data_IF_368098635297
#
_entry.id   IF_368098635297
#
_cell.length_a   1.000
_cell.length_b   1.000
_cell.length_c   1.000
_cell.angle_alpha   90.00
_cell.angle_beta   90.00
_cell.angle_gamma   90.00
#
_symmetry.space_group_name_H-M   'P 1'
#
loop_
_entity.id
_entity.type
_entity.pdbx_description
1 polymer ?
#
# COMPACT_ATOMS: atom_id res chain seq x y z
N UNK A 1 14.22 -30.46 16.11
CA UNK A 1 12.56 -29.72 16.96
C UNK A 1 12.35 -28.37 16.40
N UNK A 2 11.16 -28.20 15.82
CA UNK A 2 11.18 -27.07 15.04
C UNK A 2 10.73 -25.74 16.65
N UNK A 3 11.19 -24.49 16.61
CA UNK A 3 10.12 -23.83 17.25
C UNK A 3 9.10 -23.48 16.70
N UNK A 4 8.13 -23.50 18.01
CA UNK A 4 6.92 -23.19 17.66
C UNK A 4 6.83 -21.63 17.74
N UNK A 5 5.75 -21.29 16.93
CA UNK A 5 5.73 -19.84 16.92
C UNK A 5 4.60 -19.31 18.31
N UNK A 6 4.98 -18.32 19.01
CA UNK A 6 4.72 -18.17 20.08
C UNK A 6 3.15 -16.58 19.65
N UNK A 7 2.37 -16.82 20.89
CA UNK A 7 0.82 -16.32 20.90
C UNK A 7 1.79 -15.01 21.89
N UNK A 8 1.56 -14.00 21.54
CA UNK A 8 1.54 -12.70 22.41
C UNK A 8 0.51 -12.52 23.62
N UNK A 9 0.04 -13.46 24.32
CA UNK A 9 -0.70 -13.14 25.66
C UNK A 9 -0.46 -13.72 26.40
N UNK A 10 -0.94 -13.54 27.90
CA UNK A 10 -1.06 -14.06 29.09
C UNK A 10 -0.54 -15.63 29.11
N UNK A 11 0.34 -16.32 29.61
CA UNK A 11 0.61 -17.58 29.84
C UNK A 11 -0.15 -18.05 30.83
N UNK A 12 -1.13 -18.78 30.85
CA UNK A 12 -2.53 -19.11 31.94
C UNK A 12 -1.38 -20.37 33.21
N UNK A 13 -0.24 -20.86 32.29
CA UNK A 13 0.22 -21.95 32.59
C UNK A 13 1.64 -21.38 33.52
N UNK A 14 1.27 -21.63 35.27
CA UNK A 14 2.13 -21.04 36.21
C UNK A 14 3.95 -21.42 35.39
N UNK A 15 3.73 -23.16 35.37
CA UNK A 15 5.14 -23.13 35.56
C UNK A 15 5.81 -22.72 34.08
N UNK A 16 5.11 -23.00 33.41
CA UNK A 16 5.76 -22.27 31.62
C UNK A 16 5.96 -20.91 31.70
N UNK A 17 5.06 -19.99 32.06
CA UNK A 17 5.30 -18.40 32.64
C UNK A 17 6.63 -18.68 33.57
N UNK A 18 6.59 -19.05 34.46
CA UNK A 18 7.73 -19.02 34.83
C UNK A 18 8.99 -19.04 34.70
N UNK A 19 9.05 -20.60 33.80
CA UNK A 19 10.20 -20.72 33.03
C UNK A 19 10.58 -19.66 31.85
N UNK A 20 9.32 -19.01 31.17
CA UNK A 20 9.35 -18.23 30.32
C UNK A 20 10.18 -17.03 30.49
N UNK A 21 9.53 -16.29 31.71
CA UNK A 21 9.65 -14.90 32.44
C UNK A 21 11.30 -15.10 32.99
N UNK A 22 11.86 -16.40 33.06
CA UNK A 22 13.58 -16.20 34.01
C UNK A 22 14.13 -15.99 32.39
N UNK A 23 13.61 -16.88 31.10
CA UNK A 23 14.73 -16.82 29.94
C UNK A 23 14.50 -15.51 29.77
N UNK A 24 13.34 -15.14 29.07
CA UNK A 24 13.62 -13.65 28.58
C UNK A 24 13.47 -12.31 29.23
N UNK A 25 13.53 -12.41 30.87
CA UNK A 25 14.41 -11.29 31.75
C UNK A 25 15.64 -11.29 31.43
N UNK A 26 16.42 -12.48 31.28
CA UNK A 26 18.13 -12.39 31.24
C UNK A 26 18.52 -11.86 30.13
N UNK A 27 17.30 -12.53 28.80
CA UNK A 27 17.65 -11.93 27.22
C UNK A 27 17.13 -10.57 26.98
N UNK A 28 15.90 -9.86 27.63
CA UNK A 28 16.07 -8.70 28.09
C UNK A 28 17.28 -7.68 27.85
N UNK A 29 17.61 -7.81 29.27
CA UNK A 29 18.86 -7.57 30.07
C UNK A 29 20.10 -7.67 28.99
N UNK A 30 20.26 -8.88 28.55
CA UNK A 30 21.02 -9.01 27.54
C UNK A 30 21.50 -7.79 26.12
N UNK A 31 19.87 -8.12 25.69
CA UNK A 31 19.55 -7.33 24.53
C UNK A 31 20.60 -6.09 24.86
N UNK A 32 19.60 -4.68 25.94
CA UNK A 32 19.79 -4.10 26.44
C UNK A 32 21.50 -3.91 26.32
N UNK A 33 21.83 -4.43 26.74
CA UNK A 33 23.15 -4.34 27.45
C UNK A 33 24.45 -4.14 25.90
N UNK A 34 24.10 -4.90 25.05
CA UNK A 34 24.34 -5.32 23.12
C UNK A 34 23.77 -3.64 23.03
N UNK A 35 22.46 -3.49 23.11
CA UNK A 35 22.36 -2.02 22.34
C UNK A 35 23.10 -0.53 22.96
N UNK A 36 23.44 -0.76 24.48
CA UNK A 36 24.05 0.01 24.72
C UNK A 36 25.32 0.26 24.09
N UNK A 37 26.44 -0.72 24.26
CA UNK A 37 27.86 -0.96 23.77
C UNK A 37 27.75 -0.74 22.50
N UNK A 38 27.05 -1.32 21.33
CA UNK A 38 27.15 -1.48 20.07
C UNK A 38 26.39 0.05 19.43
N UNK A 39 25.87 0.55 19.85
CA UNK A 39 24.94 1.82 19.38
C UNK A 39 25.41 2.93 20.19
N UNK A 40 26.50 3.04 21.51
CA UNK A 40 26.69 3.79 22.23
C UNK A 40 25.48 4.85 22.70
N UNK A 41 24.08 4.10 22.89
CA UNK A 41 23.09 4.88 22.84
C UNK A 41 22.94 4.38 24.69
N UNK A 42 22.45 5.17 25.56
CA UNK A 42 21.81 5.60 27.08
C UNK A 42 21.03 4.46 26.99
N UNK A 43 21.00 3.16 27.77
CA UNK A 43 20.05 2.80 27.89
C UNK A 43 19.72 2.37 29.00
N UNK A 44 18.39 2.12 29.88
CA UNK A 44 17.89 1.15 30.96
C UNK A 44 16.70 0.26 31.08
N UNK A 45 16.87 -1.25 31.74
CA UNK A 45 15.85 -1.71 31.67
C UNK A 45 15.25 -1.36 33.43
N UNK A 46 14.20 -1.92 34.07
CA UNK A 46 13.25 -1.83 34.83
C UNK A 46 12.72 -3.18 34.68
N UNK A 47 12.51 -4.30 35.15
CA UNK A 47 11.86 -5.65 35.37
C UNK A 47 11.15 -6.10 37.09
N UNK A 48 9.92 -5.62 36.71
CA UNK A 48 9.23 -6.59 37.64
C UNK A 48 8.55 -7.84 37.57
N UNK A 49 8.73 -8.49 38.53
CA UNK A 49 7.98 -9.83 38.56
C UNK A 49 6.84 -9.96 39.60
N UNK A 50 5.82 -10.51 38.97
CA UNK A 50 4.95 -10.59 39.56
C UNK A 50 3.99 -11.76 40.46
N UNK A 51 5.01 -11.83 41.14
CA UNK A 51 4.99 -13.01 42.45
C UNK A 51 6.15 -12.74 43.12
N UNK A 52 5.97 -13.20 44.37
CA UNK A 52 6.44 -12.41 45.83
C UNK A 52 7.91 -13.25 45.68
N UNK A 53 8.47 -14.07 45.00
CA UNK A 53 9.80 -14.91 45.02
C UNK A 53 10.65 -13.84 45.04
N UNK A 54 10.36 -13.24 44.10
CA UNK A 54 11.34 -12.19 43.35
C UNK A 54 10.89 -10.71 43.83
N UNK A 55 11.29 -10.19 45.20
CA UNK A 55 10.64 -9.33 45.86
C UNK A 55 11.16 -7.32 45.39
N UNK A 56 12.28 -7.85 44.48
CA UNK A 56 13.05 -6.76 44.07
C UNK A 56 12.88 -6.94 42.79
N UNK A 57 13.01 -5.86 41.69
CA UNK A 57 12.64 -5.52 40.52
C UNK A 57 14.35 -5.71 40.09
N UNK A 58 14.46 -6.42 38.42
CA UNK A 58 15.50 -6.53 38.12
C UNK A 58 16.03 -5.57 37.55
N UNK A 59 16.85 -5.25 37.87
CA UNK A 59 17.13 -3.73 37.38
C UNK A 59 18.94 -3.81 36.61
N UNK A 60 18.89 -3.31 35.30
CA UNK A 60 19.92 -3.08 34.49
C UNK A 60 20.30 -1.51 34.14
N UNK A 61 21.76 -0.84 34.14
CA UNK A 61 23.01 -1.81 34.68
C UNK A 61 22.87 -1.92 36.16
N UNK A 62 22.64 -1.02 36.91
CA UNK A 62 22.71 -1.24 38.23
C UNK A 62 21.56 0.14 39.02
N UNK A 63 21.52 0.21 40.21
CA UNK A 63 20.35 1.41 40.85
C UNK A 63 20.87 2.41 40.40
N UNK A 64 21.98 2.70 40.87
CA UNK A 64 22.53 4.68 40.48
C UNK A 64 22.34 4.66 38.54
N UNK A 65 23.10 3.74 38.06
CA UNK A 65 22.76 4.02 36.03
C UNK A 65 21.83 4.03 36.04
N UNK A 66 20.30 3.42 36.32
CA UNK A 66 19.15 3.55 36.54
C UNK A 66 18.66 4.75 36.79
N UNK A 67 18.85 5.67 37.65
CA UNK A 67 18.62 6.91 38.30
C UNK A 67 19.25 7.62 37.74
N UNK A 68 20.62 7.82 37.03
CA UNK A 68 21.11 8.55 36.33
C UNK A 68 20.46 9.03 34.87
N UNK A 69 19.76 7.62 34.22
CA UNK A 69 19.25 7.31 33.20
C UNK A 69 17.56 8.76 33.01
N UNK A 70 17.25 7.50 34.53
CA UNK A 70 15.57 8.46 34.46
C UNK A 70 15.74 10.14 34.65
N UNK A 71 17.38 10.24 35.81
CA UNK A 71 17.33 12.37 35.71
C UNK A 71 17.21 12.47 34.21
N UNK A 72 18.30 11.94 33.16
CA UNK A 72 18.29 12.64 31.84
C UNK A 72 17.26 12.36 31.37
N UNK A 73 16.48 11.04 31.38
CA UNK A 73 15.00 10.92 30.37
C UNK A 73 14.14 12.24 31.30
N UNK A 74 13.48 12.60 32.24
CA UNK A 74 13.02 13.61 32.87
C UNK A 74 13.06 14.50 32.15
N UNK A 75 14.45 15.08 31.85
CA UNK A 75 15.05 16.40 31.15
C UNK A 75 14.71 16.45 30.26
N UNK A 76 14.12 15.72 29.77
CA UNK A 76 14.01 15.69 28.33
C UNK A 76 12.46 16.08 27.48
N UNK A 77 12.31 17.32 27.28
CA UNK A 77 10.63 17.98 26.59
C UNK A 77 9.76 16.14 26.21
N UNK A 78 8.89 16.08 26.63
CA UNK A 78 7.79 15.08 26.38
C UNK A 78 7.59 14.79 24.55
N UNK A 79 8.23 15.23 23.87
CA UNK A 79 7.73 15.47 21.94
C UNK A 79 8.55 14.30 21.62
N UNK A 80 9.46 13.58 22.42
CA UNK A 80 10.56 12.64 22.20
C UNK A 80 9.46 11.04 22.20
N UNK A 81 9.00 11.18 20.94
CA UNK A 81 8.13 9.84 20.71
C UNK A 81 8.32 8.50 21.29
N UNK A 82 7.64 8.00 22.38
CA UNK A 82 7.48 7.17 23.38
C UNK A 82 6.99 5.90 21.68
N UNK A 83 7.89 4.92 21.08
CA UNK A 83 7.69 3.80 20.32
C UNK A 83 6.43 2.86 21.22
N UNK A 84 5.13 3.26 20.93
CA UNK A 84 4.31 2.23 21.12
C UNK A 84 4.44 1.24 20.41
N UNK A 85 4.92 -0.39 20.49
CA UNK A 85 5.05 -1.31 20.11
C UNK A 85 3.59 -1.52 19.35
N UNK A 86 2.50 -1.50 19.98
CA UNK A 86 1.03 -1.65 19.92
C UNK A 86 0.99 -0.49 18.29
N UNK A 87 1.36 0.65 18.32
CA UNK A 87 1.24 1.96 17.28
C UNK A 87 1.80 1.42 15.83
N UNK A 88 2.90 0.67 16.29
CA UNK A 88 3.69 0.27 14.89
C UNK A 88 3.22 -0.82 14.50
N UNK A 89 2.99 -1.90 14.88
CA UNK A 89 2.00 -3.13 14.52
C UNK A 89 0.51 -2.43 13.99
N UNK A 90 -0.23 -1.52 14.27
CA UNK A 90 -1.48 -1.24 13.75
C UNK A 90 -1.12 0.04 12.46
N UNK A 91 0.17 0.54 12.65
CA UNK A 91 0.53 1.08 11.10
C UNK A 91 1.02 0.72 9.99
N UNK A 92 1.75 -0.80 10.30
CA UNK A 92 2.19 -1.87 9.61
C UNK A 92 0.46 -2.49 8.85
N UNK A 93 -0.03 -2.72 9.89
CA UNK A 93 -1.08 -3.20 9.59
C UNK A 93 -2.10 -2.63 8.56
N UNK A 94 -2.41 -1.43 8.86
CA UNK A 94 -2.94 -0.22 7.99
C UNK A 94 -2.02 0.34 6.73
N UNK A 95 -0.97 0.25 6.78
CA UNK A 95 -0.18 -0.23 5.48
C UNK A 95 -0.34 -1.08 4.40
N UNK A 96 -0.33 -2.59 5.07
CA UNK A 96 -0.49 -3.65 4.58
C UNK A 96 -1.96 -3.67 4.00
N UNK A 97 -3.33 -3.27 4.47
CA UNK A 97 -4.65 -3.03 4.36
C UNK A 97 -4.62 -2.23 3.22
N UNK A 98 -4.14 -0.92 2.79
CA UNK A 98 -4.07 0.23 1.93
C UNK A 98 -3.24 -0.50 0.88
N UNK A 99 -2.28 -1.64 0.92
CA UNK A 99 -1.82 -2.20 -0.56
C UNK A 99 -2.59 -3.37 -1.11
N UNK A 100 -3.52 -3.73 0.10
CA UNK A 100 -5.04 -5.18 -0.25
C UNK A 100 -5.83 -4.30 -1.12
N UNK A 101 -6.38 -3.19 -0.32
CA UNK A 101 -7.24 -2.35 -1.00
C UNK A 101 -6.85 -1.39 -2.64
N UNK A 102 -5.36 -1.18 -3.00
CA UNK A 102 -4.83 -1.08 -4.29
C UNK A 102 -4.89 -1.73 -4.84
N UNK A 103 -4.17 -3.10 -4.49
CA UNK A 103 -4.25 -4.14 -5.37
C UNK A 103 -5.62 -4.66 -6.01
N UNK A 104 -6.34 -4.86 -5.09
CA UNK A 104 -8.00 -5.28 -5.35
C UNK A 104 -8.59 -4.49 -6.38
N UNK A 105 -8.75 -2.76 -6.48
CA UNK A 105 -8.61 -1.53 -7.27
C UNK A 105 -8.33 -2.10 -8.71
N UNK A 106 -6.91 -2.50 -8.57
CA UNK A 106 -6.04 -2.91 -10.22
C UNK A 106 -6.52 -4.00 -10.22
N UNK A 107 -6.84 -5.04 -9.50
CA UNK A 107 -7.28 -6.33 -10.59
C UNK A 107 -8.21 -6.13 -10.84
N UNK A 108 -9.65 -4.91 -10.21
CA UNK A 108 -10.79 -4.74 -10.96
C UNK A 108 -11.22 -4.21 -12.24
N UNK A 109 -9.87 -2.75 -12.06
CA UNK A 109 -9.84 -2.30 -13.67
C UNK A 109 -9.37 -3.06 -14.52
N UNK A 110 -8.22 -4.01 -14.55
CA UNK A 110 -8.10 -5.18 -15.28
C UNK A 110 -9.14 -6.26 -15.94
N UNK A 111 -9.99 -6.56 -14.66
CA UNK A 111 -11.56 -7.36 -15.43
C UNK A 111 -12.32 -6.55 -15.81
N UNK A 112 -12.69 -5.27 -15.69
CA UNK A 112 -13.07 -4.22 -16.59
C UNK A 112 -12.75 -4.13 -17.73
N UNK A 113 -11.54 -3.81 -17.96
CA UNK A 113 -10.18 -3.87 -19.23
C UNK A 113 -10.25 -4.65 -20.04
N UNK A 114 -10.43 -6.12 -19.88
CA UNK A 114 -10.62 -7.74 -20.47
C UNK A 114 -12.06 -7.37 -20.82
N UNK A 115 -13.25 -7.33 -19.90
CA UNK A 115 -14.48 -7.46 -20.17
C UNK A 115 -15.21 -6.26 -21.70
N UNK A 116 -14.34 -5.17 -21.60
CA UNK A 116 -14.35 -4.43 -22.57
C UNK A 116 -13.92 -5.03 -24.13
N UNK A 117 -12.88 -5.36 -23.57
CA UNK A 117 -12.23 -6.17 -24.97
C UNK A 117 -12.70 -7.43 -25.18
N UNK A 118 -13.48 -8.31 -24.83
CA UNK A 118 -14.58 -8.72 -24.76
C UNK A 118 -15.89 -8.94 -25.79
N UNK A 119 -16.30 -7.59 -25.37
CA UNK A 119 -17.54 -7.09 -26.02
C UNK A 119 -17.16 -6.54 -26.86
N UNK A 120 -16.35 -5.21 -27.39
CA UNK A 120 -15.79 -5.05 -28.77
C UNK A 120 -15.21 -5.81 -29.41
N UNK A 121 -14.74 -7.16 -29.36
CA UNK A 121 -14.50 -7.96 -29.85
C UNK A 121 -15.37 -9.55 -30.33
N UNK A 122 -16.66 -8.69 -30.74
CA UNK A 122 -17.83 -9.61 -30.36
C UNK A 122 -17.90 -11.23 -30.61
N UNK A 123 -17.06 -11.62 -28.81
CA UNK A 123 -16.96 -12.67 -28.81
C UNK A 123 -17.88 -13.17 -27.34
N UNK A 124 -18.96 -12.01 -26.93
CA UNK A 124 -19.66 -12.40 -25.55
C UNK A 124 -20.95 -12.81 -25.58
N UNK A 125 -21.79 -13.38 -25.10
CA UNK A 125 -23.38 -13.68 -25.11
C UNK A 125 -23.70 -12.58 -24.24
N UNK A 126 -25.12 -11.78 -24.89
CA UNK A 126 -25.55 -10.44 -23.80
C UNK A 126 -26.13 -10.63 -22.84
N UNK A 127 -26.00 -12.04 -22.23
CA UNK A 127 -26.49 -12.64 -21.07
C UNK A 127 -26.35 -12.53 -19.90
N UNK A 128 -24.78 -12.97 -19.51
CA UNK A 128 -23.92 -12.73 -18.91
C UNK A 128 -23.57 -11.24 -17.82
N UNK A 129 -24.51 -10.86 -17.15
CA UNK A 129 -24.79 -10.50 -16.12
C UNK A 129 -23.75 -10.34 -14.96
N UNK A 130 -22.37 -9.90 -14.75
CA UNK A 130 -21.88 -10.00 -13.89
C UNK A 130 -21.96 -8.51 -13.27
N UNK A 131 -20.97 -8.56 -11.73
CA UNK A 131 -20.57 -7.27 -10.93
C UNK A 131 -20.14 -6.82 -11.70
N UNK A 132 -19.27 -6.93 -12.58
CA UNK A 132 -18.51 -6.18 -13.69
C UNK A 132 -19.45 -5.29 -14.60
N UNK A 133 -20.73 -5.82 -15.22
CA UNK A 133 -21.20 -5.11 -16.06
C UNK A 133 -22.18 -3.86 -15.31
N UNK A 134 -22.23 -4.23 -13.60
CA UNK A 134 -22.84 -2.84 -13.13
C UNK A 134 -21.90 -1.96 -12.61
N UNK A 135 -20.42 -2.47 -12.45
CA UNK A 135 -19.14 -1.31 -12.83
C UNK A 135 -18.55 -0.84 -13.86
N UNK A 136 -19.20 -1.76 -14.88
CA UNK A 136 -18.78 -0.96 -16.25
C UNK A 136 -19.98 0.02 -16.38
N UNK A 137 -21.16 0.37 -16.35
CA UNK A 137 -22.33 1.31 -16.14
C UNK A 137 -22.44 2.23 -15.28
N UNK A 138 -21.44 2.21 -14.15
CA UNK A 138 -21.19 3.38 -13.22
C UNK A 138 -20.06 4.18 -14.08
N UNK A 139 -19.07 3.48 -14.36
CA UNK A 139 -17.81 4.37 -14.80
C UNK A 139 -18.52 4.98 -16.09
N UNK A 140 -18.76 4.27 -17.50
CA UNK A 140 -19.61 5.47 -18.52
C UNK A 140 -20.82 6.62 -18.08
N UNK A 141 -21.62 6.00 -17.35
CA UNK A 141 -22.09 6.93 -16.08
C UNK A 141 -21.35 8.23 -15.32
N UNK A 142 -20.53 7.47 -15.03
CA UNK A 142 -19.20 9.00 -14.54
C UNK A 142 -18.52 9.60 -15.65
N UNK A 143 -18.33 8.72 -16.53
CA UNK A 143 -17.82 9.64 -18.07
C UNK A 143 -18.41 10.77 -18.51
N UNK A 144 -19.84 10.17 -18.94
CA UNK A 144 -20.71 11.22 -19.32
C UNK A 144 -20.98 11.98 -18.60
N UNK A 145 -20.81 12.51 -17.20
CA UNK A 145 -20.83 13.37 -16.65
C UNK A 145 -19.55 14.17 -16.35
N UNK A 146 -18.80 14.03 -16.64
CA UNK A 146 -17.62 14.74 -16.86
C UNK A 146 -17.31 15.04 -18.30
N UNK A 147 -17.76 14.72 -19.04
CA UNK A 147 -17.93 15.06 -20.66
C UNK A 147 -18.93 16.24 -20.11
N UNK A 148 -20.03 16.22 -20.00
CA UNK A 148 -21.21 17.20 -19.52
C UNK A 148 -20.74 18.16 -19.03
N UNK A 149 -19.92 18.01 -17.89
CA UNK A 149 -19.37 19.32 -17.12
C UNK A 149 -18.01 20.24 -18.24
N UNK A 150 -17.96 19.51 -18.94
CA UNK A 150 -16.32 19.84 -19.96
C UNK A 150 -17.08 20.88 -21.08
N UNK A 151 -18.29 19.80 -21.47
CA UNK A 151 -19.54 20.73 -22.14
C UNK A 151 -19.62 21.81 -21.86
N UNK A 152 -20.14 22.03 -20.85
CA UNK A 152 -20.94 22.91 -20.14
C UNK A 152 -19.71 24.31 -19.88
N UNK A 153 -18.49 23.91 -19.40
CA UNK A 153 -17.14 24.51 -19.27
C UNK A 153 -16.85 25.46 -20.21
N UNK A 154 -16.88 24.47 -21.67
CA UNK A 154 -16.77 25.29 -22.79
C UNK A 154 -17.97 26.26 -23.58
N UNK A 155 -18.94 26.79 -22.15
CA UNK A 155 -20.06 27.44 -23.25
C UNK A 155 -19.67 28.41 -23.62
N UNK A 156 -18.70 29.16 -23.89
CA UNK A 156 -18.49 30.32 -24.14
C UNK A 156 -18.24 30.57 -25.86
N UNK A 157 -19.57 31.03 -26.45
CA UNK A 157 -19.75 31.16 -28.15
C UNK A 157 -19.27 30.59 -28.51
N UNK A 158 -20.35 29.43 -29.35
CA UNK A 158 -20.66 29.44 -30.73
C UNK A 158 -19.59 29.80 -31.71
N UNK A 159 -19.24 28.51 -32.08
CA UNK A 159 -19.27 28.32 -34.06
C UNK A 159 -18.26 26.36 -33.78
N UNK A 160 -19.82 25.80 -34.06
CA UNK A 160 -19.32 24.53 -34.53
C UNK A 160 -18.22 24.42 -36.12
N UNK A 161 -17.06 23.83 -35.71
CA UNK A 161 -16.19 23.86 -37.35
C UNK A 161 -17.02 23.08 -37.99
N UNK A 162 -16.43 24.12 -39.33
CA UNK A 162 -17.41 23.54 -40.28
C UNK A 162 -17.20 22.67 -41.15
N UNK A 163 -16.53 21.63 -40.84
CA UNK A 163 -15.99 20.24 -40.59
C UNK A 163 -16.65 19.23 -40.36
N UNK A 164 -17.16 19.73 -39.62
CA UNK A 164 -18.64 18.60 -38.72
C UNK A 164 -19.82 18.24 -39.44
N UNK A 165 -20.25 19.12 -40.35
CA UNK A 165 -21.81 19.58 -41.55
C UNK A 165 -21.84 18.31 -42.32
N UNK A 166 -20.86 17.06 -42.54
CA UNK A 166 -21.06 16.20 -43.33
C UNK A 166 -20.78 14.91 -43.06
N UNK A 167 -22.09 14.59 -43.47
CA UNK A 167 -22.38 13.18 -42.91
C UNK A 167 -21.53 11.83 -43.76
N UNK A 168 -20.81 11.91 -44.50
CA UNK A 168 -20.25 11.06 -45.14
C UNK A 168 -18.82 11.27 -44.95
N UNK A 169 -18.29 12.39 -44.08
CA UNK A 169 -17.03 12.13 -43.28
C UNK A 169 -16.93 11.77 -42.20
N UNK A 170 -18.25 11.48 -41.40
CA UNK A 170 -18.35 10.24 -40.46
C UNK A 170 -18.44 9.13 -40.61
N UNK A 171 -18.85 8.26 -41.78
CA UNK A 171 -19.13 7.40 -42.16
C UNK A 171 -17.50 6.85 -42.96
N UNK A 172 -16.81 7.77 -43.23
CA UNK A 172 -15.29 7.66 -43.32
C UNK A 172 -14.36 7.33 -42.16
N UNK A 173 -14.53 7.71 -41.77
CA UNK A 173 -13.44 8.20 -40.09
C UNK A 173 -14.34 6.56 -39.33
N UNK A 174 -15.27 6.45 -39.18
CA UNK A 174 -15.77 4.92 -38.31
C UNK A 174 -15.75 3.45 -39.57
N UNK A 175 -15.33 3.96 -40.48
CA UNK A 175 -15.29 2.84 -41.39
C UNK A 175 -16.91 1.98 -41.99
N UNK A 176 -18.00 2.71 -41.89
CA UNK A 176 -19.13 2.00 -41.78
C UNK A 176 -19.03 1.65 -44.01
N UNK A 177 -18.27 2.51 -44.77
CA UNK A 177 -18.28 2.41 -46.27
C UNK A 177 -17.49 1.71 -47.01
N UNK A 178 -18.05 0.34 -47.54
CA UNK A 178 -16.95 0.01 -48.62
C UNK A 178 -15.35 -0.24 -48.64
N UNK A 179 -15.40 -1.28 -48.65
CA UNK A 179 -13.61 -2.19 -48.90
C UNK A 179 -12.39 -1.63 -49.63
N UNK A 180 -12.39 -0.09 -49.32
CA UNK A 180 -10.82 0.23 -49.47
C UNK A 180 -10.25 0.82 -48.56
N UNK A 181 -8.85 0.74 -47.91
CA UNK A 181 -8.12 0.64 -47.10
C UNK A 181 -7.61 2.15 -47.57
N UNK A 182 -7.89 3.57 -46.44
CA UNK A 182 -6.86 4.66 -47.44
C UNK A 182 -5.70 4.41 -46.99
N UNK A 183 -4.10 5.31 -47.41
CA UNK A 183 -2.97 5.20 -47.40
C UNK A 183 -2.57 5.36 -46.06
N UNK A 184 -1.63 5.01 -45.34
CA UNK A 184 -1.00 5.31 -44.03
C UNK A 184 -0.59 6.69 -44.28
N UNK A 185 -1.18 7.78 -43.58
CA UNK A 185 -0.29 8.77 -42.97
C UNK A 185 1.59 8.22 -42.18
N UNK A 186 2.27 8.45 -43.23
CA UNK A 186 3.64 8.36 -42.38
C UNK A 186 3.97 10.24 -42.46
N UNK A 187 3.69 9.45 -40.47
CA UNK A 187 4.54 10.68 -40.15
C UNK A 187 5.84 10.08 -39.79
N UNK A 188 6.70 10.91 -40.24
CA UNK A 188 8.35 11.09 -39.84
C UNK A 188 8.77 11.31 -38.69
N UNK A 189 7.94 11.68 -37.75
CA UNK A 189 8.53 12.28 -36.53
C UNK A 189 8.52 11.41 -35.31
N UNK A 190 8.64 10.18 -35.46
CA UNK A 190 9.00 8.63 -33.98
C UNK A 190 9.81 8.13 -34.73
N UNK A 191 10.98 8.52 -35.32
CA UNK A 191 12.91 7.56 -35.30
C UNK A 191 13.74 8.41 -34.43
N UNK A 192 13.38 9.35 -33.78
CA UNK A 192 14.79 10.01 -33.24
C UNK A 192 14.39 9.47 -31.54
N UNK A 193 14.03 8.69 -30.95
CA UNK A 193 13.94 8.16 -29.69
C UNK A 193 14.14 6.92 -29.20
N UNK A 194 14.80 6.06 -30.49
CA UNK A 194 15.31 4.47 -30.28
C UNK A 194 16.99 4.40 -30.61
N UNK A 195 17.43 5.17 -29.85
CA UNK A 195 18.80 5.22 -29.64
C UNK A 195 19.29 5.33 -28.29
N UNK A 196 19.03 4.63 -27.17
CA UNK A 196 19.66 3.99 -25.91
C UNK A 196 19.23 3.00 -25.20
N UNK A 197 19.26 1.84 -25.72
CA UNK A 197 19.29 0.55 -24.33
C UNK A 197 20.28 -0.14 -25.12
N UNK A 198 21.45 -0.49 -24.15
CA UNK A 198 22.31 -1.57 -24.08
C UNK A 198 21.64 -2.57 -23.21
N UNK A 199 21.99 -3.93 -23.74
CA UNK A 199 21.92 -4.93 -23.05
C UNK A 199 22.61 -5.41 -21.84
N UNK A 200 22.35 -6.38 -21.01
CA UNK A 200 23.28 -7.31 -20.27
C UNK A 200 22.46 -7.65 -19.17
N UNK A 201 22.02 -7.97 -18.60
CA UNK A 201 21.82 -8.83 -17.40
C UNK A 201 23.33 -10.46 -17.51
N UNK A 202 22.97 -10.82 -16.45
CA UNK A 202 22.89 -12.27 -15.93
C UNK A 202 21.95 -12.06 -15.39
#
# INVERSE_FOLDING_TARGET
MGRQKVKLEYITDDLKRKASFRKRKENVVKKTNELNILCDVDAAAIIYSGRSADSNPKVWPDDGGVHRFLDKYHGRSVSEKTLNQEGLIHQRLHKEKEHLKKRSNENKEEEISQLMINYMGRYADPTMVSENALRLKMLVEQNLKEIDRVMEASGKEDEVPSCWNNMEDLEYYMGFGSSEMPPAFQNDNYQNASSSINPFYP
#
